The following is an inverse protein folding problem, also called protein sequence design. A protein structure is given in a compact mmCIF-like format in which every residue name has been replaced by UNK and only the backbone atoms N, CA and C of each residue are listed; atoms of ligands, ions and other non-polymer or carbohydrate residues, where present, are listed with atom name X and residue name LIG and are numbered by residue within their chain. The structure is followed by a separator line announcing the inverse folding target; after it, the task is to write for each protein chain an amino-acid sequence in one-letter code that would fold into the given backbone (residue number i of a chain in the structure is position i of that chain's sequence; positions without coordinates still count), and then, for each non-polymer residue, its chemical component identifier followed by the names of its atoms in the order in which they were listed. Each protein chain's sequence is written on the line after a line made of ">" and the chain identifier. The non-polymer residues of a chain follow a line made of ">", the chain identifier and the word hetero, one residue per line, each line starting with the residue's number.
data_IF_269110068564
#
_entry.id   IF_269110068564
#
_cell.length_a   1.000
_cell.length_b   1.000
_cell.length_c   1.000
_cell.angle_alpha   90.00
_cell.angle_beta   90.00
_cell.angle_gamma   90.00
#
_symmetry.space_group_name_H-M   'P 1'
#
loop_
_entity.id
_entity.type
_entity.pdbx_description
1 polymer ?
#
# COMPACT_ATOMS: atom_id res chain seq x y z
N UNK A 1 -13.20 22.90 2.18
CA UNK A 1 -14.68 22.06 2.03
C UNK A 1 -14.43 21.21 2.87
N UNK A 2 -15.10 21.28 3.83
CA UNK A 2 -14.92 20.41 5.12
C UNK A 2 -16.65 19.61 4.82
N UNK A 3 -16.34 18.59 5.38
CA UNK A 3 -17.66 17.41 5.62
C UNK A 3 -17.09 16.91 6.71
N UNK A 4 -18.18 15.78 7.71
CA UNK A 4 -18.20 15.13 8.16
C UNK A 4 -17.16 14.13 8.24
N UNK A 5 -16.64 13.58 6.99
CA UNK A 5 -15.69 12.96 7.32
C UNK A 5 -14.30 13.35 7.23
N UNK A 6 -13.74 14.79 6.82
CA UNK A 6 -12.68 15.39 7.06
C UNK A 6 -12.50 15.43 8.72
N UNK A 7 -13.34 16.01 9.05
CA UNK A 7 -13.27 15.94 10.83
C UNK A 7 -12.90 14.87 11.67
N UNK A 8 -13.43 13.46 11.11
CA UNK A 8 -13.14 12.30 11.75
C UNK A 8 -12.10 11.99 11.57
N UNK A 9 -10.83 12.15 10.15
CA UNK A 9 -10.04 12.00 9.81
C UNK A 9 -8.88 12.77 10.30
N UNK A 10 -9.30 14.28 10.49
CA UNK A 10 -8.74 15.05 10.98
C UNK A 10 -7.93 15.55 9.67
N UNK A 11 -8.42 15.55 8.50
CA UNK A 11 -8.30 16.27 6.60
C UNK A 11 -8.80 17.51 6.70
N UNK A 12 -8.17 18.55 5.71
CA UNK A 12 -8.88 19.57 4.96
C UNK A 12 -9.42 19.33 4.07
N UNK A 13 -9.51 18.82 3.26
CA UNK A 13 -9.90 18.07 2.10
C UNK A 13 -10.06 16.50 1.59
N UNK A 14 -11.42 16.48 1.47
CA UNK A 14 -11.93 15.22 1.13
C UNK A 14 -11.45 14.09 0.16
N UNK A 15 -10.20 14.22 -0.32
CA UNK A 15 -9.42 13.95 -1.05
C UNK A 15 -8.53 12.86 -0.75
N UNK A 16 -8.32 11.53 -1.20
CA UNK A 16 -8.07 10.73 -0.91
C UNK A 16 -6.63 10.31 -2.36
N UNK A 17 -5.77 9.98 -2.18
CA UNK A 17 -4.52 9.73 -3.10
C UNK A 17 -3.63 8.32 -2.81
N UNK A 18 -3.92 7.57 -3.38
CA UNK A 18 -3.18 6.22 -3.25
C UNK A 18 -1.93 5.83 -3.62
N UNK A 19 -0.84 5.94 -3.29
CA UNK A 19 0.66 5.44 -4.01
C UNK A 19 1.30 4.55 -3.41
N UNK A 20 2.34 4.12 -4.43
CA UNK A 20 3.05 3.23 -3.60
C UNK A 20 4.54 3.61 -3.04
N UNK A 21 4.55 5.51 -3.84
CA UNK A 21 5.74 6.29 -3.52
C UNK A 21 5.38 6.90 -1.86
N UNK A 22 6.15 6.52 -0.93
CA UNK A 22 5.69 7.96 0.08
C UNK A 22 6.07 8.99 0.16
N UNK A 23 7.15 9.64 -1.06
CA UNK A 23 6.84 11.53 -1.13
C UNK A 23 5.40 11.16 -1.33
N UNK A 24 4.93 10.82 -2.47
CA UNK A 24 3.29 11.37 -2.87
C UNK A 24 2.29 11.23 -1.70
N UNK A 25 2.57 10.14 -0.79
CA UNK A 25 1.87 10.34 0.42
C UNK A 25 1.81 11.68 0.59
N UNK A 26 3.44 11.64 1.39
CA UNK A 26 3.69 12.82 2.63
C UNK A 26 3.17 14.00 2.02
N UNK A 27 3.12 14.45 0.40
CA UNK A 27 2.77 15.55 -0.36
C UNK A 27 1.56 15.57 -0.06
N UNK A 28 0.87 14.38 0.08
CA UNK A 28 -0.82 14.69 -0.35
C UNK A 28 -1.23 15.07 0.86
N UNK A 29 -0.72 14.18 2.21
CA UNK A 29 -0.83 14.35 3.47
C UNK A 29 -0.62 16.13 4.24
N UNK A 30 0.41 16.66 3.56
CA UNK A 30 0.80 17.93 3.86
C UNK A 30 -0.19 18.84 3.41
N UNK A 31 -0.63 18.89 2.01
CA UNK A 31 -1.43 19.42 1.70
C UNK A 31 -3.00 19.78 1.77
N UNK A 32 -3.53 18.79 3.12
CA UNK A 32 -4.65 18.93 3.80
C UNK A 32 -5.83 17.94 3.36
N UNK A 33 -5.07 16.61 1.89
CA UNK A 33 -5.72 15.60 2.01
C UNK A 33 -5.47 14.18 2.73
N UNK A 34 -5.58 12.88 2.50
CA UNK A 34 -5.07 11.97 3.18
C UNK A 34 -3.99 11.07 1.94
N UNK A 35 -2.71 11.16 1.93
CA UNK A 35 -2.18 10.24 1.23
C UNK A 35 -2.79 8.91 1.72
N UNK A 36 -2.67 7.94 0.78
CA UNK A 36 -2.31 6.56 1.64
C UNK A 36 -1.30 5.29 0.48
N UNK A 37 -0.99 4.52 1.86
CA UNK A 37 0.52 3.91 1.18
C UNK A 37 0.01 2.77 0.92
N UNK A 38 0.44 1.90 -0.48
CA UNK A 38 -0.14 1.02 -0.81
C UNK A 38 1.24 -0.29 -0.37
N UNK A 39 0.60 -0.82 0.60
CA UNK A 39 1.81 -1.69 1.66
C UNK A 39 2.08 -2.74 0.88
N UNK A 40 1.14 -3.60 0.57
CA UNK A 40 1.30 -4.70 -0.29
C UNK A 40 2.32 -5.52 -0.85
N UNK A 41 3.42 -4.64 -1.40
CA UNK A 41 4.58 -5.05 -2.21
C UNK A 41 6.16 -4.74 -1.17
N UNK A 42 5.57 -4.25 -0.18
CA UNK A 42 6.57 -4.62 1.13
C UNK A 42 6.90 -5.21 1.97
N UNK A 43 8.00 -5.70 2.42
CA UNK A 43 8.69 -7.01 3.61
C UNK A 43 7.87 -5.81 4.96
N UNK A 44 7.68 -7.10 5.95
CA UNK A 44 7.49 -6.04 6.91
C UNK A 44 8.39 -5.07 7.39
N UNK A 45 10.06 -5.28 7.26
CA UNK A 45 10.89 -4.67 7.84
C UNK A 45 10.91 -3.30 6.72
N UNK A 46 10.85 -3.24 5.71
CA UNK A 46 10.37 -2.69 4.47
C UNK A 46 9.43 -1.55 5.13
N UNK A 47 8.45 -2.00 5.61
CA UNK A 47 7.03 -1.37 5.58
C UNK A 47 7.29 -0.31 6.55
N UNK A 48 8.06 -1.24 8.05
CA UNK A 48 8.81 -0.43 9.44
C UNK A 48 9.70 0.98 8.93
N UNK A 49 10.53 0.86 8.11
CA UNK A 49 11.48 2.12 7.88
C UNK A 49 10.39 3.28 6.46
N UNK A 50 9.71 2.92 5.44
CA UNK A 50 8.92 3.48 5.38
C UNK A 50 7.87 4.44 6.00
N UNK A 51 7.14 3.40 6.86
CA UNK A 51 6.39 4.12 8.26
C UNK A 51 7.01 5.17 9.28
N UNK A 52 7.75 4.89 9.18
CA UNK A 52 9.25 5.75 9.82
C UNK A 52 9.47 7.05 9.29
N UNK A 53 9.52 6.78 8.00
CA UNK A 53 9.92 7.57 7.30
C UNK A 53 8.51 9.02 7.03
N UNK A 54 7.51 8.49 7.04
CA UNK A 54 6.04 9.10 6.77
C UNK A 54 6.05 9.66 8.12
N UNK A 55 6.49 9.13 9.03
CA UNK A 55 5.92 9.68 10.19
C UNK A 55 6.96 11.12 10.87
N UNK A 56 8.18 11.06 10.27
CA UNK A 56 8.94 12.25 9.95
C UNK A 56 8.46 13.55 9.03
N UNK A 57 7.81 13.14 7.98
CA UNK A 57 7.77 14.09 6.79
C UNK A 57 6.32 14.24 6.16
N UNK A 58 5.28 13.78 7.32
CA UNK A 58 3.82 14.45 7.22
C UNK A 58 3.33 16.02 8.02
N UNK A 59 4.64 16.11 8.65
CA UNK A 59 3.80 17.04 9.11
C UNK A 59 2.89 17.00 10.09
N UNK A 60 3.11 15.96 11.04
CA UNK A 60 2.07 15.54 11.52
C UNK A 60 0.67 15.11 11.54
N UNK A 61 0.38 15.14 10.23
CA UNK A 61 -0.69 14.80 9.49
C UNK A 61 -1.44 13.63 9.31
N UNK A 62 -2.71 13.39 8.85
CA UNK A 62 -3.13 11.80 8.73
C UNK A 62 -2.59 11.58 8.06
N UNK A 63 -2.02 9.93 7.40
CA UNK A 63 -1.91 9.42 6.34
C UNK A 63 -2.96 8.22 6.68
N UNK A 64 -3.08 7.15 5.22
CA UNK A 64 -3.79 5.73 5.47
C UNK A 64 -2.34 4.74 5.00
N UNK A 65 -2.86 3.73 5.05
CA UNK A 65 -1.99 2.62 4.71
C UNK A 65 -3.14 1.51 4.09
N UNK A 66 -2.72 1.11 2.71
CA UNK A 66 -3.55 0.18 2.35
C UNK A 66 -3.04 -1.76 2.53
N UNK A 67 -3.73 -2.43 3.09
CA UNK A 67 -3.67 -4.10 3.33
C UNK A 67 -4.61 -4.51 2.62
N UNK A 68 -3.97 -5.54 1.84
CA UNK A 68 -5.04 -6.94 1.63
C UNK A 68 -5.26 -8.22 2.28
N UNK A 69 -6.19 -7.71 2.74
CA UNK A 69 -6.53 -9.10 3.66
C UNK A 69 -7.41 -10.11 2.74
N UNK A 70 -7.28 -10.73 1.99
CA UNK A 70 -8.55 -11.35 1.48
C UNK A 70 -9.02 -12.82 1.88
N UNK A 71 -10.84 -12.31 2.34
CA UNK A 71 -11.31 -13.40 2.96
C UNK A 71 -10.97 -15.07 2.44
N UNK A 72 -10.81 -15.50 1.50
CA UNK A 72 -10.28 -16.85 1.18
C UNK A 72 -9.06 -16.73 0.45
N UNK A 73 -7.83 -17.45 0.70
CA UNK A 73 -6.72 -17.96 -0.48
C UNK A 73 -6.34 -18.64 -0.12
N UNK A 74 -5.62 -19.27 -1.04
CA UNK A 74 -4.73 -20.80 -0.93
C UNK A 74 -3.85 -20.96 0.20
N UNK A 75 -3.66 -22.00 0.64
CA UNK A 75 -2.55 -22.23 1.52
C UNK A 75 -3.00 -21.65 3.21
N UNK A 76 -4.27 -20.51 3.39
CA UNK A 76 -4.76 -20.64 4.46
C UNK A 76 -4.82 -21.55 5.66
N UNK A 77 -5.16 -22.49 5.32
CA UNK A 77 -4.83 -23.78 6.50
C UNK A 77 -3.70 -24.31 6.77
N UNK A 78 -2.55 -23.88 5.41
CA UNK A 78 -1.45 -24.50 5.95
C UNK A 78 -0.31 -23.56 6.62
N UNK A 79 -1.27 -22.66 6.54
CA UNK A 79 -0.11 -21.03 6.93
C UNK A 79 0.78 -20.54 5.99
N UNK A 80 1.25 -19.46 6.11
CA UNK A 80 1.53 -18.18 4.82
C UNK A 80 2.53 -18.88 4.01
N UNK A 81 2.05 -19.32 2.70
CA UNK A 81 2.56 -19.66 1.90
C UNK A 81 4.23 -18.75 1.62
N UNK A 82 5.40 -18.80 1.14
CA UNK A 82 6.28 -18.83 0.89
C UNK A 82 6.33 -18.11 -0.39
N UNK A 83 7.07 -16.74 -1.01
CA UNK A 83 6.76 -16.14 -2.39
C UNK A 83 7.32 -17.28 -3.54
N UNK A 84 8.40 -18.31 -2.89
CA UNK A 84 8.43 -18.85 -4.33
C UNK A 84 7.51 -19.95 -4.16
N UNK A 85 6.35 -20.97 -3.10
CA UNK A 85 5.63 -21.40 -3.47
C UNK A 85 4.62 -20.50 -4.36
N UNK A 86 4.33 -19.18 -4.16
CA UNK A 86 3.43 -18.53 -4.22
C UNK A 86 3.52 -18.27 -6.27
N UNK A 87 4.97 -17.91 -6.69
CA UNK A 87 5.41 -17.79 -7.68
C UNK A 87 5.37 -19.08 -8.52
N UNK A 88 5.73 -20.74 -7.73
CA UNK A 88 5.43 -21.78 -8.38
C UNK A 88 3.84 -22.04 -8.85
N UNK A 89 2.83 -21.40 -7.88
CA UNK A 89 1.79 -21.73 -8.76
C UNK A 89 1.25 -20.72 -9.73
N UNK A 90 1.78 -19.59 -10.14
CA UNK A 90 1.41 -19.16 -11.83
C UNK A 90 2.31 -19.96 -13.06
N UNK A 91 1.08 -20.09 -13.73
CA UNK A 91 0.28 -20.76 -14.75
C UNK A 91 1.57 -20.56 -15.92
N UNK A 92 2.71 -21.39 -16.01
CA UNK A 92 3.42 -21.26 -17.30
C UNK A 92 2.97 -20.31 -18.36
N UNK A 93 1.95 -20.59 -19.14
CA UNK A 93 1.59 -19.64 -19.93
C UNK A 93 1.93 -18.00 -20.00
N UNK A 94 1.36 -17.72 -18.25
CA UNK A 94 1.32 -16.09 -17.88
C UNK A 94 2.98 -16.00 -17.65
N UNK A 95 3.88 -16.93 -17.68
CA UNK A 95 5.55 -16.41 -17.19
C UNK A 95 6.17 -16.30 -18.76
N UNK A 96 5.57 -16.79 -19.56
CA UNK A 96 5.98 -16.86 -20.88
C UNK A 96 5.62 -15.79 -21.37
N UNK A 97 4.29 -15.10 -21.49
CA UNK A 97 3.95 -13.98 -21.99
C UNK A 97 4.72 -12.63 -21.25
N UNK A 98 4.71 -12.66 -19.93
CA UNK A 98 5.63 -11.64 -19.45
C UNK A 98 6.66 -11.55 -19.83
N UNK A 99 7.60 -13.14 -19.70
CA UNK A 99 9.19 -12.79 -20.66
C UNK A 99 9.54 -11.98 -21.98
N UNK A 100 8.01 -12.64 -22.61
CA UNK A 100 7.96 -11.63 -23.99
C UNK A 100 7.41 -10.23 -24.38
N UNK A 101 7.00 -9.72 -23.22
CA UNK A 101 6.99 -8.45 -22.90
C UNK A 101 8.32 -7.52 -22.45
N UNK A 102 8.87 -8.20 -21.35
CA UNK A 102 10.34 -7.58 -20.92
C UNK A 102 11.21 -7.71 -21.79
N UNK A 103 11.23 -8.11 -23.28
CA UNK A 103 11.72 -8.87 -23.82
C UNK A 103 12.04 -7.67 -25.13
#
# INVERSE_FOLDING_TARGET
>A
MKNELCEKLGIEFPIFAFSHCRDVVAAVSRAGGLGVLGAVAFSPEQLELELAWLDQHVDGKPYGLDTVMPYKYEGREQGDLSQAQLEAMIPKAHQEWLIKLLQ
#
